data_IF_398844276395
#
_entry.id   IF_398844276395
#
_cell.length_a   1.000
_cell.length_b   1.000
_cell.length_c   1.000
_cell.angle_alpha   90.00
_cell.angle_beta   90.00
_cell.angle_gamma   90.00
#
_symmetry.space_group_name_H-M   'P 1'
#
loop_
_entity.id
_entity.type
_entity.pdbx_description
1 polymer ?
#
# COMPACT_ATOMS: atom_id res chain seq x y z
N UNK A 1 16.08 14.36 5.36
CA UNK A 1 16.51 13.01 4.05
C UNK A 1 15.25 12.35 4.63
N UNK A 2 14.60 11.62 4.14
CA UNK A 2 13.48 10.68 3.96
C UNK A 2 14.48 9.40 4.66
N UNK A 3 14.31 9.27 6.25
CA UNK A 3 14.92 7.76 5.70
C UNK A 3 13.97 6.30 5.73
N UNK A 4 13.88 6.40 4.37
CA UNK A 4 12.88 5.40 3.79
C UNK A 4 13.91 3.99 4.18
N UNK A 5 13.25 2.43 3.97
CA UNK A 5 14.28 1.06 3.44
C UNK A 5 14.68 1.56 2.31
N UNK A 6 16.14 1.76 2.14
CA UNK A 6 16.51 2.01 0.35
C UNK A 6 15.78 1.03 -0.62
N UNK A 7 15.42 1.94 -1.87
CA UNK A 7 14.92 0.67 -3.09
C UNK A 7 15.91 -0.08 -3.77
N UNK A 8 15.83 -1.14 -4.17
CA UNK A 8 16.53 -2.58 -4.31
C UNK A 8 17.74 -1.65 -4.95
N UNK A 9 18.77 -2.07 -4.65
CA UNK A 9 20.34 -1.21 -5.25
C UNK A 9 20.09 -1.27 -6.77
N UNK A 10 20.24 -0.47 -7.56
CA UNK A 10 20.55 -0.39 -9.21
C UNK A 10 18.68 -0.37 -9.36
N UNK A 11 17.95 -0.34 -9.01
CA UNK A 11 16.44 0.09 -9.88
C UNK A 11 15.99 1.25 -10.50
N UNK A 12 16.07 1.26 -11.55
CA UNK A 12 15.49 2.37 -12.29
C UNK A 12 14.25 3.23 -11.37
N UNK A 13 14.15 4.49 -11.59
CA UNK A 13 13.29 5.79 -10.84
C UNK A 13 11.87 5.43 -12.00
N UNK A 14 11.76 5.43 -13.16
CA UNK A 14 11.34 5.13 -14.11
C UNK A 14 10.48 3.66 -14.23
N UNK A 15 9.60 3.73 -14.19
CA UNK A 15 8.57 2.69 -14.90
C UNK A 15 7.76 2.96 -15.61
N UNK A 16 8.07 2.26 -16.26
CA UNK A 16 6.74 2.13 -17.65
C UNK A 16 5.90 1.05 -18.31
N UNK A 17 4.45 1.62 -18.21
CA UNK A 17 3.67 0.50 -18.52
C UNK A 17 3.78 0.57 -20.25
N UNK A 18 4.32 1.15 -20.88
CA UNK A 18 4.24 0.94 -22.66
C UNK A 18 4.76 -0.20 -22.97
N UNK A 19 3.53 -1.02 -23.60
CA UNK A 19 4.16 -2.33 -24.89
C UNK A 19 5.06 -2.38 -25.56
N UNK A 20 5.89 -1.30 -25.81
CA UNK A 20 6.62 -1.50 -26.57
C UNK A 20 8.05 -1.27 -25.89
N UNK A 21 8.45 -2.94 -25.87
CA UNK A 21 9.50 -3.51 -24.87
C UNK A 21 11.03 -3.23 -25.65
N UNK A 22 11.37 -3.23 -26.84
CA UNK A 22 12.25 -3.13 -27.79
C UNK A 22 13.04 -1.54 -27.50
N UNK A 23 12.52 -0.86 -27.21
CA UNK A 23 13.37 0.12 -27.11
C UNK A 23 13.46 0.73 -25.75
N UNK A 24 13.00 0.22 -24.76
CA UNK A 24 12.83 0.80 -23.45
C UNK A 24 14.30 1.08 -22.75
N UNK A 25 14.90 2.19 -22.69
CA UNK A 25 16.64 2.23 -21.98
C UNK A 25 16.64 1.42 -20.59
N UNK A 26 17.85 0.90 -20.47
CA UNK A 26 18.09 0.29 -19.06
C UNK A 26 18.39 1.07 -17.75
N UNK A 27 17.89 2.49 -18.32
CA UNK A 27 17.35 3.39 -17.39
C UNK A 27 15.82 3.64 -16.93
N UNK A 28 14.97 2.65 -17.70
CA UNK A 28 13.60 2.74 -17.52
C UNK A 28 13.17 1.00 -17.19
N UNK A 29 12.46 1.00 -15.96
CA UNK A 29 11.76 -0.26 -15.79
C UNK A 29 10.56 -0.81 -16.67
N UNK A 30 10.93 -1.85 -17.64
CA UNK A 30 9.14 -1.96 -18.63
C UNK A 30 8.47 -2.75 -17.25
N UNK A 31 7.37 -2.89 -17.34
CA UNK A 31 6.13 -3.27 -16.45
C UNK A 31 5.55 -4.02 -17.00
N UNK A 32 5.38 -5.76 -17.08
CA UNK A 32 4.80 -6.71 -17.49
C UNK A 32 4.16 -7.37 -17.02
N UNK A 33 3.04 -8.24 -18.29
CA UNK A 33 2.42 -9.30 -17.63
C UNK A 33 2.97 -10.45 -18.72
N UNK A 34 2.15 -11.80 -17.52
CA UNK A 34 2.80 -12.89 -17.97
C UNK A 34 3.08 -13.56 -19.39
N UNK A 35 2.50 -12.71 -20.43
CA UNK A 35 2.51 -13.35 -21.65
C UNK A 35 3.47 -12.65 -22.25
N UNK A 36 3.67 -11.42 -22.06
CA UNK A 36 5.07 -10.58 -22.57
C UNK A 36 6.41 -10.93 -21.92
N UNK A 37 6.18 -11.30 -20.58
CA UNK A 37 7.36 -12.27 -20.22
C UNK A 37 7.90 -13.13 -20.98
N UNK A 38 7.16 -13.98 -21.08
CA UNK A 38 6.81 -15.57 -21.77
C UNK A 38 8.10 -15.22 -23.01
N UNK A 39 7.34 -14.03 -23.93
CA UNK A 39 8.23 -13.65 -25.11
C UNK A 39 8.98 -13.15 -25.23
N UNK A 40 10.25 -12.91 -23.46
CA UNK A 40 11.41 -12.10 -24.43
C UNK A 40 12.23 -13.23 -24.21
N UNK A 41 11.71 -14.22 -24.09
CA UNK A 41 12.90 -16.32 -24.06
C UNK A 41 13.92 -15.84 -23.13
N UNK A 42 14.21 -15.78 -21.92
CA UNK A 42 15.10 -15.53 -20.97
C UNK A 42 15.26 -14.08 -20.48
N UNK A 43 15.81 -14.37 -18.91
CA UNK A 43 15.30 -13.10 -18.02
C UNK A 43 17.19 -12.03 -18.65
N UNK A 44 16.90 -11.15 -19.25
CA UNK A 44 17.72 -10.06 -19.11
C UNK A 44 18.19 -9.68 -18.05
N UNK A 45 19.60 -9.26 -17.91
CA UNK A 45 20.46 -8.68 -16.95
C UNK A 45 19.79 -6.91 -16.53
N UNK A 46 18.39 -6.70 -16.32
CA UNK A 46 17.85 -5.52 -16.47
C UNK A 46 16.86 -5.98 -15.33
N UNK A 47 16.24 -4.58 -14.45
CA UNK A 47 14.87 -4.64 -13.90
C UNK A 47 13.84 -4.71 -14.58
N UNK A 48 13.23 -5.64 -14.19
CA UNK A 48 11.63 -5.96 -15.38
C UNK A 48 10.64 -5.81 -13.89
N UNK A 49 9.68 -5.25 -13.77
CA UNK A 49 8.78 -5.31 -13.60
C UNK A 49 7.39 -5.83 -13.86
N UNK A 50 6.75 -7.07 -12.56
CA UNK A 50 5.95 -8.43 -13.45
C UNK A 50 4.58 -7.90 -12.67
N UNK A 51 3.96 -7.29 -13.58
CA UNK A 51 2.31 -6.94 -13.64
C UNK A 51 1.38 -8.32 -12.88
N UNK A 52 1.14 -7.75 -11.27
CA UNK A 52 0.11 -8.61 -10.64
C UNK A 52 -1.51 -8.25 -11.34
N UNK A 53 -2.14 -9.10 -11.87
CA UNK A 53 -3.36 -8.84 -12.12
C UNK A 53 -4.56 -8.55 -10.78
N UNK A 54 -5.29 -7.84 -11.23
CA UNK A 54 -6.32 -7.90 -10.21
C UNK A 54 -7.08 -9.14 -10.12
N UNK A 55 -7.30 -9.38 -8.28
CA UNK A 55 -8.11 -10.40 -8.18
C UNK A 55 -9.29 -10.15 -8.05
N UNK A 56 -10.66 -10.57 -8.36
CA UNK A 56 -11.73 -10.78 -8.19
C UNK A 56 -11.98 -10.32 -6.28
N UNK A 57 -12.57 -9.44 -5.73
CA UNK A 57 -12.55 -9.26 -4.39
C UNK A 57 -13.79 -10.25 -4.09
N UNK A 58 -15.04 -10.35 -4.20
CA UNK A 58 -15.96 -11.50 -4.61
C UNK A 58 -15.60 -12.60 -5.27
N UNK A 59 -16.43 -13.82 -4.20
CA UNK A 59 -16.05 -14.90 -4.71
C UNK A 59 -17.70 -15.23 -5.62
N UNK A 60 -17.94 -15.93 -6.04
CA UNK A 60 -19.25 -16.78 -7.13
C UNK A 60 -20.27 -16.39 -5.95
N UNK A 61 -20.57 -16.39 -5.09
CA UNK A 61 -22.03 -16.46 -4.11
C UNK A 61 -21.94 -14.34 -4.31
N UNK A 62 -21.35 -14.20 -4.30
CA UNK A 62 -20.99 -12.37 -4.35
C UNK A 62 -20.95 -11.86 -2.93
N UNK A 63 -19.96 -12.58 -1.99
CA UNK A 63 -19.36 -13.05 -1.07
C UNK A 63 -18.12 -11.93 -1.16
N UNK A 64 -17.75 -11.05 0.00
CA UNK A 64 -16.14 -10.41 -0.08
C UNK A 64 -15.13 -12.00 0.26
N UNK A 65 -13.95 -12.38 -0.33
CA UNK A 65 -12.95 -12.89 -0.61
C UNK A 65 -12.16 -12.23 0.76
N UNK A 66 -11.78 -13.05 1.52
CA UNK A 66 -10.57 -12.94 2.57
C UNK A 66 -9.31 -12.43 2.31
N UNK A 67 -8.40 -11.66 2.80
CA UNK A 67 -7.23 -11.28 2.52
C UNK A 67 -6.28 -12.65 2.40
N UNK A 68 -6.61 -13.79 3.18
CA UNK A 68 -5.59 -14.64 3.24
C UNK A 68 -5.65 -15.30 1.93
N UNK A 69 -6.58 -15.19 1.68
CA UNK A 69 -7.70 -16.15 0.08
C UNK A 69 -6.72 -15.22 -1.30
N UNK A 70 -6.95 -14.23 -1.00
CA UNK A 70 -6.17 -13.53 -2.08
C UNK A 70 -4.78 -13.01 -1.92
N UNK A 71 -4.33 -13.18 -1.40
CA UNK A 71 -2.95 -12.88 -0.48
C UNK A 71 -1.95 -14.51 -1.49
N UNK A 72 -2.96 -15.60 -1.43
CA UNK A 72 -2.35 -16.76 -1.47
C UNK A 72 -2.23 -16.82 -3.29
N UNK A 73 -3.54 -16.31 -4.01
CA UNK A 73 -3.68 -15.65 -5.02
C UNK A 73 -2.97 -14.85 -5.80
N UNK A 74 -2.28 -13.80 -5.00
CA UNK A 74 -1.41 -13.00 -5.51
C UNK A 74 0.37 -13.55 -5.63
N UNK A 75 0.60 -14.57 -4.44
CA UNK A 75 1.64 -15.12 -4.19
C UNK A 75 1.92 -15.84 -5.21
N UNK A 76 0.54 -17.27 -5.57
CA UNK A 76 0.64 -17.79 -6.71
C UNK A 76 0.85 -17.30 -8.38
N UNK A 77 0.75 -15.77 -8.72
CA UNK A 77 0.92 -14.98 -10.02
C UNK A 77 2.47 -14.31 -9.50
N UNK A 78 2.75 -14.02 -8.32
CA UNK A 78 4.17 -13.95 -8.27
C UNK A 78 5.05 -14.53 -8.41
N UNK A 79 5.05 -16.07 -7.71
CA UNK A 79 6.23 -17.08 -8.29
C UNK A 79 5.88 -17.19 -9.68
N UNK A 80 4.93 -17.22 -10.75
CA UNK A 80 4.69 -17.46 -11.90
C UNK A 80 5.45 -16.58 -12.62
N UNK A 81 5.77 -14.92 -11.89
CA UNK A 81 5.95 -13.71 -12.92
C UNK A 81 7.35 -14.02 -12.50
N UNK A 82 7.69 -14.70 -11.54
CA UNK A 82 9.60 -14.52 -11.05
C UNK A 82 10.19 -15.53 -12.07
N UNK A 83 9.50 -16.81 -11.58
CA UNK A 83 9.96 -17.87 -12.88
C UNK A 83 10.18 -17.14 -14.48
N UNK A 84 9.55 -16.23 -14.93
CA UNK A 84 9.16 -15.47 -16.27
C UNK A 84 10.40 -14.68 -16.49
N UNK A 85 11.36 -14.08 -15.26
CA UNK A 85 12.12 -13.50 -14.98
C UNK A 85 11.90 -12.01 -14.39
N UNK A 86 10.65 -12.04 -13.98
CA UNK A 86 10.70 -10.33 -13.04
C UNK A 86 11.15 -10.18 -11.94
N UNK A 87 11.79 -9.43 -11.62
CA UNK A 87 12.54 -8.79 -10.51
C UNK A 87 12.14 -8.07 -9.74
N UNK A 88 11.02 -7.74 -9.90
CA UNK A 88 9.94 -6.71 -9.10
C UNK A 88 8.72 -6.92 -9.36
N UNK A 89 7.63 -6.80 -8.70
CA UNK A 89 6.19 -6.97 -8.80
C UNK A 89 5.59 -5.70 -8.62
N UNK A 90 4.59 -5.65 -9.42
CA UNK A 90 3.48 -4.32 -9.67
C UNK A 90 1.95 -5.00 -9.13
N UNK A 91 1.28 -4.07 -8.15
CA UNK A 91 0.12 -4.53 -8.37
C UNK A 91 -0.82 -3.18 -8.70
N UNK A 92 -1.04 -3.30 -10.02
CA UNK A 92 -1.27 -1.68 -10.68
C UNK A 92 -2.93 -1.76 -10.49
N UNK A 93 -3.76 -0.73 -10.54
CA UNK A 93 -5.11 -0.45 -10.52
C UNK A 93 -5.78 -0.61 -9.29
N UNK A 94 -4.83 -1.10 -7.53
CA UNK A 94 -5.53 -1.28 -6.34
C UNK A 94 -6.43 0.33 -6.37
N UNK A 95 -7.95 -0.53 -5.69
CA UNK A 95 -9.22 0.34 -5.28
C UNK A 95 -9.56 -0.08 -3.93
N UNK A 96 -8.70 -0.93 -2.71
CA UNK A 96 -9.70 -1.36 -1.28
C UNK A 96 -8.21 -1.86 -0.52
N UNK A 97 -8.62 -1.48 0.68
CA UNK A 97 -7.29 -1.79 1.89
C UNK A 97 -7.12 -3.53 1.50
N UNK A 98 -8.34 -4.27 1.23
CA UNK A 98 -7.89 -5.43 1.18
C UNK A 98 -7.75 -6.14 0.49
N UNK A 99 -7.43 -5.57 -1.16
CA UNK A 99 -6.75 -6.03 -2.27
C UNK A 99 -5.36 -4.94 -2.24
N UNK A 100 -5.26 -4.45 -1.63
CA UNK A 100 -3.64 -3.72 -0.93
C UNK A 100 -2.54 -4.30 -0.25
N UNK A 101 -3.06 -4.81 0.67
CA UNK A 101 -2.74 -5.76 2.05
C UNK A 101 -2.13 -7.19 1.33
N UNK A 102 -3.90 -7.49 0.41
CA UNK A 102 -3.31 -9.06 -0.12
C UNK A 102 -2.00 -8.66 -0.92
N UNK A 103 -1.89 -7.61 -1.72
CA UNK A 103 -1.04 -8.06 -2.73
C UNK A 103 0.10 -7.61 -2.54
N UNK A 104 0.26 -7.05 -1.21
CA UNK A 104 1.51 -6.69 -0.15
C UNK A 104 1.88 -8.29 -0.10
N UNK A 105 1.09 -8.65 1.03
CA UNK A 105 1.23 -9.65 1.68
C UNK A 105 1.42 -11.03 0.91
N UNK A 106 1.06 -11.28 -0.19
CA UNK A 106 1.32 -12.72 -1.35
C UNK A 106 2.33 -12.14 -2.20
N UNK A 107 2.60 -11.21 -2.29
CA UNK A 107 4.16 -10.89 -3.42
C UNK A 107 4.98 -10.70 -2.66
N UNK A 108 5.31 -10.59 -1.40
CA UNK A 108 6.51 -10.77 -0.28
C UNK A 108 6.86 -12.10 -0.05
N UNK A 109 6.02 -12.84 -0.63
CA UNK A 109 6.22 -14.56 0.04
C UNK A 109 6.97 -14.97 -1.46
N UNK A 110 7.44 -14.42 -2.62
CA UNK A 110 7.97 -14.99 -3.50
C UNK A 110 9.48 -14.40 -3.15
N UNK A 111 9.91 -13.31 -2.08
CA UNK A 111 11.86 -12.71 -2.39
C UNK A 111 11.25 -11.83 -3.13
N UNK A 112 10.68 -11.03 -4.37
CA UNK A 112 10.45 -9.97 -4.66
C UNK A 112 10.35 -8.97 -4.05
N UNK A 113 10.65 -7.58 -4.37
CA UNK A 113 9.88 -6.41 -4.31
C UNK A 113 8.56 -6.15 -4.56
N UNK A 114 7.63 -5.90 -4.02
CA UNK A 114 6.56 -5.51 -4.16
C UNK A 114 6.06 -3.87 -4.18
N UNK A 115 5.47 -3.23 -5.34
CA UNK A 115 5.05 -1.83 -5.18
C UNK A 115 3.29 -2.17 -5.97
N UNK A 116 2.64 -0.99 -5.30
CA UNK A 116 1.18 -0.86 -5.51
C UNK A 116 0.70 0.58 -6.61
N UNK A 117 0.11 0.60 -6.75
CA UNK A 117 -0.60 1.91 -7.44
C UNK A 117 -2.00 1.78 -7.45
N UNK A 118 -2.08 2.57 -6.29
CA UNK A 118 -3.88 2.83 -6.03
C UNK A 118 -4.33 3.94 -7.35
N UNK A 119 -5.67 3.57 -7.90
CA UNK A 119 -6.64 4.22 -8.64
C UNK A 119 -7.93 5.54 -7.52
N UNK A 120 -7.53 6.43 -7.90
CA UNK A 120 -7.98 7.55 -7.33
C UNK A 120 -9.09 8.25 -8.53
N UNK A 121 -9.85 8.96 -7.20
CA UNK A 121 -11.13 10.05 -8.41
C UNK A 121 -10.66 11.50 -7.82
N UNK A 122 -11.62 11.87 -8.30
CA UNK A 122 -11.21 13.54 -8.23
C UNK A 122 -11.87 14.15 -6.35
N UNK A 123 -11.88 12.87 -5.52
CA UNK A 123 -12.03 12.83 -4.05
C UNK A 123 -10.82 12.95 -3.77
N UNK A 124 -10.30 12.35 -4.48
CA UNK A 124 -8.59 11.52 -3.94
C UNK A 124 -8.70 10.17 -3.07
N UNK A 125 -10.15 9.97 -3.32
CA UNK A 125 -10.47 8.26 -2.98
C UNK A 125 -10.59 7.10 -4.22
N UNK A 126 -10.93 6.63 -3.91
CA UNK A 126 -10.85 4.45 -4.87
C UNK A 126 -11.82 5.34 -5.26
N UNK A 127 -12.32 4.31 -6.44
CA UNK A 127 -13.55 3.96 -6.89
C UNK A 127 -14.81 3.25 -5.72
N UNK A 128 -14.26 2.59 -4.64
CA UNK A 128 -14.67 2.23 -3.87
C UNK A 128 -15.12 3.24 -2.01
N UNK A 129 -14.58 4.20 -2.66
CA UNK A 129 -14.69 5.17 -1.47
C UNK A 129 -13.71 4.93 -0.61
N UNK A 130 -12.55 4.33 -0.54
CA UNK A 130 -11.40 4.78 0.19
C UNK A 130 -10.42 5.38 0.29
N UNK A 131 -10.25 6.27 1.13
CA UNK A 131 -9.40 7.50 0.88
C UNK A 131 -7.74 6.45 0.91
N UNK A 132 -7.04 7.52 0.18
CA UNK A 132 -5.69 7.23 -0.21
C UNK A 132 -4.84 6.82 0.91
N UNK A 133 -5.24 7.62 1.94
CA UNK A 133 -4.22 7.62 3.38
C UNK A 133 -4.51 6.03 4.30
N UNK A 134 -5.76 5.87 3.85
CA UNK A 134 -5.84 4.07 4.77
C UNK A 134 -5.13 3.55 3.97
N UNK A 135 -5.02 3.58 2.31
CA UNK A 135 -4.48 2.19 1.75
C UNK A 135 -2.75 2.46 2.22
N UNK A 136 -2.10 3.79 2.20
CA UNK A 136 -1.15 4.00 2.35
C UNK A 136 -0.17 3.59 4.12
N UNK A 137 -1.81 4.34 5.12
CA UNK A 137 -1.12 3.68 6.55
C UNK A 137 -1.16 2.21 6.74
N UNK A 138 -2.11 1.52 6.10
CA UNK A 138 -2.28 -0.36 5.86
C UNK A 138 -0.88 -0.78 5.25
N UNK A 139 -0.84 0.12 4.50
CA UNK A 139 0.73 -1.08 3.52
C UNK A 139 1.83 -0.74 3.39
N UNK A 140 2.50 0.55 4.34
CA UNK A 140 3.64 1.02 4.38
C UNK A 140 4.34 0.30 5.17
N UNK A 141 3.68 -0.49 6.37
CA UNK A 141 4.92 -1.19 7.29
C UNK A 141 4.87 -2.90 7.11
N UNK A 142 4.30 -2.90 5.80
CA UNK A 142 4.11 -4.45 5.31
C UNK A 142 5.89 -5.04 4.61
N UNK A 143 6.32 -3.85 4.39
CA UNK A 143 7.19 -4.39 3.26
C UNK A 143 7.32 -3.98 2.05
N UNK A 144 6.34 -2.94 1.79
CA UNK A 144 5.69 -2.56 0.30
C UNK A 144 7.01 -1.99 -0.08
N UNK A 145 7.63 -1.84 -1.40
CA UNK A 145 8.78 -1.18 -1.41
C UNK A 145 8.75 0.15 -1.96
N UNK A 146 7.23 0.88 -2.76
CA UNK A 146 6.73 1.62 -3.39
C UNK A 146 5.49 2.12 -3.25
N UNK A 147 4.69 2.91 -2.35
CA UNK A 147 3.15 2.92 -2.78
C UNK A 147 2.79 4.40 -4.11
N UNK A 148 2.38 3.28 -4.79
CA UNK A 148 2.05 4.51 -6.40
C UNK A 148 0.54 4.96 -6.21
N UNK A 149 0.09 5.78 -7.16
CA UNK A 149 -1.30 6.53 -6.84
C UNK A 149 -1.38 7.28 -8.19
N UNK A 150 -2.40 6.92 -9.11
CA UNK A 150 -3.25 7.61 -10.36
C UNK A 150 -4.24 8.42 -9.79
N UNK A 151 -4.09 9.34 -10.08
CA UNK A 151 -5.66 10.67 -10.33
C UNK A 151 -5.80 10.37 -11.52
N UNK A 152 -7.36 10.03 -11.40
CA UNK A 152 -8.37 9.78 -12.76
C UNK A 152 -8.97 11.15 -13.19
N UNK A 153 -9.59 11.56 -12.37
CA UNK A 153 -10.13 12.71 -12.28
C UNK A 153 -9.44 14.00 -12.48
N UNK A 154 -9.83 15.24 -12.94
CA UNK A 154 -9.64 16.35 -13.04
C UNK A 154 -9.41 17.44 -12.01
N UNK A 155 -10.16 17.33 -10.97
CA UNK A 155 -9.98 18.03 -9.82
C UNK A 155 -8.67 18.22 -8.81
N UNK A 156 -8.92 16.80 -8.67
CA UNK A 156 -7.28 16.03 -8.00
C UNK A 156 -6.37 16.11 -8.76
N UNK A 157 -5.30 16.80 -8.57
CA UNK A 157 -3.69 16.74 -8.83
C UNK A 157 -2.83 15.75 -8.42
N UNK A 158 -1.80 15.24 -9.02
CA UNK A 158 -0.66 14.94 -8.09
C UNK A 158 -0.05 15.36 -7.04
N UNK A 159 -0.08 16.50 -6.96
CA UNK A 159 0.90 17.50 -6.16
C UNK A 159 0.03 17.43 -5.39
N UNK A 160 -1.55 17.63 -4.81
CA UNK A 160 -1.78 17.75 -4.24
C UNK A 160 -2.22 16.50 -3.12
N UNK A 161 -1.89 15.01 -3.58
CA UNK A 161 -2.01 14.17 -3.10
C UNK A 161 -0.59 14.07 -2.28
N UNK A 162 0.42 14.41 -3.24
CA UNK A 162 1.48 14.35 -2.45
C UNK A 162 1.54 15.09 -1.37
N UNK A 163 1.12 16.71 -1.30
CA UNK A 163 1.47 17.91 -0.66
C UNK A 163 0.72 17.16 0.90
N UNK A 164 -0.47 16.19 0.85
CA UNK A 164 -1.20 15.98 1.84
C UNK A 164 -0.81 14.44 2.44
N UNK A 165 0.11 13.64 1.79
CA UNK A 165 0.64 12.62 2.23
C UNK A 165 1.92 12.36 2.46
N UNK A 166 2.30 12.88 1.84
CA UNK A 166 4.56 12.79 1.69
C UNK A 166 5.31 13.12 3.01
N UNK A 167 4.49 14.10 3.87
CA UNK A 167 4.70 14.20 5.17
C UNK A 167 4.97 12.68 6.02
N UNK A 168 3.90 11.89 5.63
CA UNK A 168 3.67 10.58 6.89
C UNK A 168 4.21 9.16 6.18
N UNK A 169 4.54 9.30 4.72
CA UNK A 169 4.83 8.18 4.28
C UNK A 169 6.19 7.58 4.74
N UNK A 170 6.36 6.29 5.06
CA UNK A 170 7.53 5.68 5.13
C UNK A 170 8.07 4.72 4.24
N UNK A 171 7.44 5.33 3.26
CA UNK A 171 8.15 4.37 1.80
C UNK A 171 7.69 5.44 0.60
N UNK A 172 9.04 4.83 -0.09
CA UNK A 172 8.80 5.71 -1.27
C UNK A 172 7.50 6.47 -2.09
N UNK A 173 7.14 7.17 -2.75
CA UNK A 173 5.98 7.48 -3.83
C UNK A 173 6.01 7.54 -5.03
N UNK A 174 5.28 7.16 -5.94
CA UNK A 174 5.03 6.29 -6.99
C UNK A 174 3.84 7.60 -7.49
N UNK A 175 3.84 8.40 -8.00
CA UNK A 175 2.87 8.93 -8.64
C UNK A 175 3.07 8.90 -10.34
N UNK A 176 1.76 8.24 -10.89
CA UNK A 176 1.87 7.87 -11.92
C UNK A 176 1.52 9.75 -12.98
N UNK A 177 2.85 9.63 -13.85
CA UNK A 177 2.63 10.83 -14.52
C UNK A 177 1.82 10.84 -15.74
N UNK A 178 0.70 11.81 -15.81
CA UNK A 178 -0.33 11.58 -16.98
C UNK A 178 0.95 12.39 -18.39
N UNK A 179 0.82 11.54 -19.47
CA UNK A 179 1.50 11.97 -20.47
C UNK A 179 0.49 12.31 -21.94
N UNK A 180 -0.86 11.91 -21.36
CA UNK A 180 -1.89 12.39 -22.80
C UNK A 180 -1.82 13.59 -23.54
N UNK A 181 -1.46 13.83 -24.19
CA UNK A 181 -1.89 15.46 -24.66
C UNK A 181 -0.93 16.98 -23.98
N UNK A 182 0.46 16.37 -23.38
CA UNK A 182 1.27 16.70 -22.93
C UNK A 182 2.60 16.87 -23.97
N UNK A 183 3.60 18.11 -23.70
CA UNK A 183 4.22 17.89 -24.49
C UNK A 183 5.86 18.05 -23.46
N UNK A 184 6.93 17.19 -23.99
CA UNK A 184 8.32 16.34 -23.15
C UNK A 184 8.45 17.61 -21.94
N UNK A 185 8.30 19.15 -22.14
CA UNK A 185 9.14 20.15 -21.13
C UNK A 185 7.57 20.26 -20.01
N UNK A 186 6.75 19.77 -20.40
CA UNK A 186 5.47 20.14 -19.77
C UNK A 186 5.63 18.65 -18.64
N UNK A 187 6.17 17.75 -19.32
CA UNK A 187 6.33 16.37 -18.39
C UNK A 187 7.48 16.68 -17.50
N UNK A 188 8.43 17.16 -17.73
CA UNK A 188 9.87 17.58 -17.13
C UNK A 188 9.27 18.24 -16.00
N UNK A 189 8.72 19.64 -16.33
CA UNK A 189 7.94 20.90 -15.04
C UNK A 189 7.16 19.78 -14.18
N UNK A 190 6.24 18.74 -14.64
CA UNK A 190 5.87 17.99 -13.67
C UNK A 190 6.39 17.05 -12.84
N UNK A 191 6.97 16.36 -13.37
CA UNK A 191 8.01 15.63 -12.52
C UNK A 191 8.96 16.42 -11.76
N UNK A 192 9.46 17.29 -11.92
CA UNK A 192 9.93 18.35 -11.07
C UNK A 192 9.43 18.68 -9.68
N UNK A 193 8.30 19.16 -10.34
CA UNK A 193 7.09 19.58 -8.77
C UNK A 193 6.64 18.36 -7.96
N UNK A 194 6.44 17.07 -8.62
CA UNK A 194 6.19 16.18 -7.79
C UNK A 194 7.47 15.73 -7.07
N UNK A 195 8.58 15.30 -7.56
CA UNK A 195 9.74 15.02 -7.00
C UNK A 195 9.87 16.01 -5.50
N UNK A 196 9.54 17.63 -6.13
CA UNK A 196 9.81 18.62 -4.81
C UNK A 196 8.56 18.11 -3.54
N UNK A 197 7.26 18.03 -3.94
CA UNK A 197 6.29 17.94 -3.16
C UNK A 197 6.49 16.09 -3.14
N UNK A 198 7.65 15.53 -2.58
CA UNK A 198 7.46 14.35 -1.99
C UNK A 198 7.91 13.07 -2.86
N UNK A 199 7.36 13.34 -4.18
CA UNK A 199 7.42 11.95 -5.26
C UNK A 199 8.55 11.09 -5.45
N UNK A 200 9.06 9.91 -5.57
CA UNK A 200 10.37 9.32 -5.40
C UNK A 200 10.81 8.90 -6.57
N UNK A 201 9.79 7.86 -7.55
CA UNK A 201 9.77 7.40 -8.39
C UNK A 201 8.74 7.73 -9.11
N UNK A 202 8.25 7.21 -10.65
CA UNK A 202 7.50 7.79 -10.96
C UNK A 202 7.05 6.24 -12.07
N UNK A 203 5.58 6.36 -12.45
CA UNK A 203 5.23 5.31 -13.08
C UNK A 203 4.16 5.97 -14.28
N UNK A 204 4.98 5.65 -15.28
CA UNK A 204 4.46 6.23 -16.43
C UNK A 204 3.05 5.38 -17.33
N UNK A 205 2.72 5.76 -18.00
CA UNK A 205 1.22 4.97 -18.64
C UNK A 205 1.41 4.62 -19.82
N UNK A 206 0.68 4.08 -20.36
CA UNK A 206 0.95 2.89 -21.99
C UNK A 206 1.40 3.90 -22.91
N UNK A 207 0.67 5.48 -23.24
CA UNK A 207 0.30 6.51 -23.56
C UNK A 207 1.78 7.55 -23.69
N UNK A 208 2.96 7.09 -22.81
CA UNK A 208 4.25 8.10 -23.12
C UNK A 208 4.97 7.49 -24.15
N UNK A 209 5.55 8.57 -25.20
CA UNK A 209 6.66 8.71 -26.15
C UNK A 209 7.98 8.75 -25.68
N UNK A 210 8.51 8.53 -26.55
CA UNK A 210 10.23 8.40 -26.05
C UNK A 210 10.98 9.82 -25.80
N UNK A 211 9.89 10.88 -25.93
CA UNK A 211 10.73 12.41 -25.97
C UNK A 211 10.11 13.00 -24.32
N UNK A 212 8.64 12.33 -23.88
CA UNK A 212 8.03 12.32 -23.02
C UNK A 212 8.86 11.44 -21.63
N UNK A 213 9.79 10.13 -21.96
CA UNK A 213 10.32 9.71 -21.40
C UNK A 213 11.71 9.87 -21.11
N UNK A 214 12.42 10.49 -21.66
CA UNK A 214 13.35 11.06 -21.73
C UNK A 214 13.34 12.53 -20.51
N UNK A 215 12.41 13.40 -20.71
CA UNK A 215 11.98 14.44 -19.84
C UNK A 215 11.62 13.90 -18.53
N UNK A 216 11.09 12.85 -18.17
CA UNK A 216 10.92 12.34 -16.89
C UNK A 216 11.83 11.66 -16.57
N UNK A 217 13.35 11.34 -17.11
CA UNK A 217 14.38 10.64 -16.84
C UNK A 217 15.13 11.86 -16.59
N UNK A 218 15.26 13.32 -17.53
CA UNK A 218 16.07 14.62 -16.92
C UNK A 218 15.37 14.81 -15.70
N UNK A 219 14.32 15.14 -15.54
CA UNK A 219 14.13 15.41 -14.10
C UNK A 219 14.63 15.13 -12.96
N UNK A 220 14.32 13.44 -13.15
CA UNK A 220 15.06 12.71 -11.99
C UNK A 220 16.25 12.76 -11.55
N UNK A 221 17.31 13.07 -12.89
CA UNK A 221 18.51 13.34 -12.87
C UNK A 221 19.16 14.82 -12.33
N UNK A 222 18.37 15.62 -12.59
CA UNK A 222 18.89 17.14 -12.49
C UNK A 222 17.89 17.57 -11.02
N UNK A 223 17.06 16.20 -10.42
CA UNK A 223 16.83 16.61 -8.77
C UNK A 223 17.62 16.65 -7.89
N UNK A 224 17.77 17.44 -6.90
CA UNK A 224 18.46 17.25 -5.72
C UNK A 224 17.65 16.95 -4.47
N UNK A 225 18.03 15.80 -3.83
CA UNK A 225 16.98 15.43 -2.49
C UNK A 225 16.85 16.83 -1.64
N UNK A 226 18.09 17.68 -1.19
CA UNK A 226 17.84 19.49 -0.88
C UNK A 226 16.69 19.72 -1.47
N UNK A 227 16.33 20.25 -2.97
CA UNK A 227 15.18 20.77 -2.69
C UNK A 227 13.64 20.47 -2.74
N UNK A 228 13.46 19.24 -1.86
CA UNK A 228 12.66 19.00 -1.29
C UNK A 228 11.94 20.15 -0.22
N UNK A 229 10.58 20.08 -0.61
CA UNK A 229 10.15 21.47 0.84
C UNK A 229 9.55 20.68 2.03
N UNK A 230 9.20 19.06 1.38
CA UNK A 230 8.32 18.38 2.57
C UNK A 230 9.53 18.13 3.75
N UNK A 231 9.10 18.24 5.16
CA UNK A 231 9.63 17.47 6.54
C UNK A 231 8.80 16.39 6.61
N UNK A 232 9.62 15.21 7.11
CA UNK A 232 8.46 14.17 7.71
C UNK A 232 8.80 14.33 9.01
N UNK A 233 7.17 13.76 9.35
CA UNK A 233 6.34 13.60 10.96
C UNK A 233 6.71 12.54 11.32
N UNK A 234 7.54 12.75 11.93
CA UNK A 234 7.76 10.99 12.66
C UNK A 234 7.51 10.97 14.36
N UNK A 235 6.85 11.57 14.73
CA UNK A 235 6.47 12.03 15.86
C UNK A 235 4.83 11.01 16.06
N UNK A 236 4.12 11.65 15.04
CA UNK A 236 2.64 10.98 14.77
C UNK A 236 2.52 9.64 14.07
N UNK A 237 1.71 8.98 15.09
CA UNK A 237 1.33 7.32 14.74
C UNK A 237 0.49 7.39 13.40
N UNK A 238 0.72 7.09 12.48
CA UNK A 238 -0.02 7.31 11.23
C UNK A 238 -0.79 5.54 11.10
N UNK A 239 -2.08 5.45 11.48
CA UNK A 239 -3.19 4.52 11.97
C UNK A 239 -4.33 4.92 10.96
N UNK A 240 -5.15 3.18 10.72
CA UNK A 240 -6.26 3.23 9.73
C UNK A 240 -7.17 2.24 9.64
N UNK A 241 -8.41 2.38 9.48
CA UNK A 241 -9.36 1.87 9.51
C UNK A 241 -9.55 1.76 7.75
N UNK A 242 -10.89 1.11 7.21
CA UNK A 242 -10.43 1.06 6.15
C UNK A 242 -11.55 2.00 5.48
N UNK A 243 -12.53 2.72 6.22
CA UNK A 243 -13.31 4.16 5.86
C UNK A 243 -11.77 5.24 6.32
N UNK A 244 -10.93 5.40 7.31
CA UNK A 244 -10.49 6.65 7.85
C UNK A 244 -8.84 6.19 8.14
N UNK A 245 -8.39 7.10 7.70
CA UNK A 245 -6.78 7.42 8.56
C UNK A 245 -6.77 8.01 9.49
N UNK A 246 -5.74 8.22 10.52
CA UNK A 246 -5.59 8.42 11.71
C UNK A 246 -4.14 9.36 11.80
N UNK A 247 -4.03 10.54 12.51
CA UNK A 247 -2.78 11.59 13.06
C UNK A 247 -2.94 10.91 14.36
N UNK A 248 -1.87 10.33 14.99
CA UNK A 248 -2.49 9.96 16.91
C UNK A 248 -1.06 10.54 17.11
N UNK A 249 -0.79 11.50 18.21
CA UNK A 249 0.24 11.27 19.04
C UNK A 249 0.24 10.33 19.85
N UNK A 250 1.29 9.24 19.96
CA UNK A 250 1.60 8.13 20.78
C UNK A 250 1.14 8.54 22.29
N UNK A 251 1.49 9.75 22.90
CA UNK A 251 1.04 10.30 24.46
C UNK A 251 -0.34 10.41 24.68
N UNK A 252 -0.70 9.56 25.46
CA UNK A 252 -2.03 9.93 26.06
C UNK A 252 -3.40 9.48 25.60
N UNK A 253 -3.30 8.34 24.47
CA UNK A 253 -4.33 7.34 23.57
C UNK A 253 -4.89 7.48 24.65
N UNK A 254 -6.28 7.13 24.99
CA UNK A 254 -7.59 7.09 25.38
C UNK A 254 -8.05 5.37 24.60
N UNK A 255 -8.05 4.34 25.53
CA UNK A 255 -8.70 2.81 24.76
C UNK A 255 -9.79 2.72 25.55
N UNK A 256 -11.03 2.95 24.91
CA UNK A 256 -11.90 1.57 25.18
C UNK A 256 -11.82 0.62 25.81
N UNK A 257 -13.32 0.21 26.76
CA UNK A 257 -13.11 -1.21 27.10
C UNK A 257 -13.17 -2.08 26.08
N UNK A 258 -12.10 -3.18 26.23
CA UNK A 258 -12.20 -4.41 25.38
C UNK A 258 -13.29 -4.67 25.14
N UNK A 259 -13.78 -5.01 23.93
CA UNK A 259 -15.48 -5.41 23.32
C UNK A 259 -14.94 -6.93 22.85
N UNK A 260 -16.09 -8.45 22.90
CA UNK A 260 -15.78 -9.39 22.40
C UNK A 260 -16.16 -9.03 21.08
N UNK A 261 -15.52 -10.21 20.50
CA UNK A 261 -15.78 -10.15 19.14
C UNK A 261 -16.94 -11.57 18.91
N UNK A 262 -18.07 -11.14 18.65
CA UNK A 262 -19.12 -11.93 18.53
C UNK A 262 -19.72 -12.11 16.88
N UNK A 263 -20.64 -12.74 16.37
CA UNK A 263 -20.96 -12.33 15.15
C UNK A 263 -21.49 -11.55 14.84
N UNK A 264 -22.47 -10.58 15.53
CA UNK A 264 -22.90 -9.40 16.01
C UNK A 264 -22.08 -8.20 16.62
N UNK A 265 -21.40 -7.66 16.31
CA UNK A 265 -20.67 -6.62 17.18
C UNK A 265 -21.02 -5.01 16.84
N UNK A 266 -22.18 -4.84 16.16
CA UNK A 266 -22.39 -3.27 15.56
C UNK A 266 -23.01 -2.29 16.70
N UNK A 267 -23.83 -3.14 17.57
CA UNK A 267 -24.20 -2.47 19.26
C UNK A 267 -22.72 -2.30 19.55
N UNK A 268 -22.28 -3.13 19.99
CA UNK A 268 -21.11 -3.34 20.82
C UNK A 268 -20.00 -1.85 20.61
N UNK A 269 -19.77 -1.60 19.51
CA UNK A 269 -18.76 -0.81 18.68
C UNK A 269 -19.13 0.19 18.39
N UNK A 270 -20.66 0.56 17.65
CA UNK A 270 -21.51 2.34 18.65
C UNK A 270 -21.27 2.36 19.79
N UNK A 271 -21.92 1.73 20.27
CA UNK A 271 -21.46 2.22 22.57
C UNK A 271 -20.27 2.19 22.74
N UNK A 272 -18.68 1.78 22.21
CA UNK A 272 -17.73 2.14 22.51
C UNK A 272 -17.01 3.13 21.74
N UNK A 273 -17.60 3.79 20.49
CA UNK A 273 -17.72 4.82 19.76
C UNK A 273 -18.13 6.06 20.39
N UNK A 274 -19.23 5.57 21.31
CA UNK A 274 -20.13 6.68 21.53
C UNK A 274 -19.36 7.52 23.15
N UNK A 275 -18.50 6.45 23.94
CA UNK A 275 -17.65 6.19 24.72
C UNK A 275 -16.78 7.49 24.79
N UNK A 276 -16.39 8.17 23.37
CA UNK A 276 -15.41 8.86 23.21
C UNK A 276 -13.95 8.66 23.30
N UNK A 277 -13.25 7.80 23.55
CA UNK A 277 -12.02 7.09 23.42
C UNK A 277 -11.33 7.34 21.87
N UNK A 278 -9.85 7.20 22.01
CA UNK A 278 -9.10 7.28 20.98
C UNK A 278 -9.13 6.17 20.16
N UNK A 279 -9.18 5.33 20.48
CA UNK A 279 -9.26 3.70 20.35
C UNK A 279 -10.34 2.63 20.98
N UNK A 280 -10.48 2.27 19.61
CA UNK A 280 -11.34 0.92 19.90
C UNK A 280 -10.48 -0.46 20.32
N UNK A 281 -10.83 -1.36 21.44
CA UNK A 281 -10.00 -2.15 21.42
C UNK A 281 -10.93 -3.31 21.52
N UNK A 282 -10.52 -4.54 21.15
CA UNK A 282 -11.28 -5.68 20.38
C UNK A 282 -10.39 -6.70 21.17
N UNK A 283 -11.00 -7.81 21.70
CA UNK A 283 -10.46 -9.21 22.56
C UNK A 283 -10.49 -10.20 21.32
N UNK A 284 -9.58 -10.86 20.92
CA UNK A 284 -9.37 -11.98 19.78
C UNK A 284 -9.01 -13.07 20.44
N UNK A 285 -9.17 -14.02 20.84
CA UNK A 285 -9.18 -14.94 21.49
C UNK A 285 -8.68 -16.60 21.35
N UNK A 286 -9.95 -16.78 19.98
CA UNK A 286 -9.83 -17.98 19.18
C UNK A 286 -10.18 -17.48 17.55
N UNK A 287 -9.71 -18.40 16.59
CA UNK A 287 -9.88 -18.26 15.26
C UNK A 287 -11.03 -17.60 14.66
N UNK A 288 -12.54 -18.36 15.56
CA UNK A 288 -13.88 -17.64 15.04
C UNK A 288 -14.08 -16.20 15.74
N UNK A 289 -13.15 -16.26 16.76
CA UNK A 289 -13.42 -14.16 16.65
C UNK A 289 -12.30 -13.44 16.31
N UNK A 290 -11.20 -14.26 15.48
CA UNK A 290 -11.08 -13.17 14.52
C UNK A 290 -11.48 -13.55 12.86
N UNK A 291 -12.35 -14.26 12.91
CA UNK A 291 -13.47 -14.54 11.76
C UNK A 291 -14.76 -13.13 11.89
N UNK A 292 -15.12 -13.21 13.17
CA UNK A 292 -16.25 -12.46 13.25
C UNK A 292 -15.68 -10.69 13.45
N UNK A 293 -14.28 -10.66 13.52
CA UNK A 293 -14.09 -9.22 14.18
C UNK A 293 -13.67 -8.86 12.72
N UNK A 294 -12.73 -9.90 11.59
CA UNK A 294 -12.93 -9.14 10.28
C UNK A 294 -14.29 -8.66 9.28
N UNK A 295 -14.77 -10.12 9.54
CA UNK A 295 -16.59 -9.46 9.34
C UNK A 295 -17.27 -8.26 9.44
N UNK A 296 -17.32 -7.78 10.65
CA UNK A 296 -17.47 -6.57 11.36
C UNK A 296 -17.27 -5.40 11.19
N UNK A 297 -15.25 -5.38 10.81
CA UNK A 297 -14.15 -4.67 11.17
C UNK A 297 -14.50 -3.17 9.88
N UNK A 298 -15.69 -3.73 8.77
CA UNK A 298 -16.10 -2.30 7.69
C UNK A 298 -16.61 -1.47 8.83
N UNK A 299 -17.82 -1.71 9.89
CA UNK A 299 -18.16 -0.87 10.55
C UNK A 299 -17.20 -0.05 11.74
N UNK A 300 -16.34 -0.12 11.80
CA UNK A 300 -15.15 0.74 12.59
C UNK A 300 -14.35 1.92 11.81
N UNK A 301 -15.23 2.97 12.78
CA UNK A 301 -14.31 4.10 12.83
C UNK A 301 -13.70 4.67 13.51
N UNK A 302 -12.56 3.92 14.22
CA UNK A 302 -12.01 4.39 14.99
C UNK A 302 -10.48 3.34 14.75
N UNK A 303 -9.66 3.94 15.30
CA UNK A 303 -7.65 3.19 15.22
C UNK A 303 -8.78 2.14 16.09
N UNK A 304 -7.90 0.74 15.59
CA UNK A 304 -8.36 -0.59 16.21
C UNK A 304 -7.09 -0.87 17.27
N UNK A 305 -6.74 -1.33 18.39
CA UNK A 305 -6.51 -2.61 19.32
C UNK A 305 -6.77 -3.49 19.18
N UNK A 306 -5.97 -4.63 19.06
CA UNK A 306 -6.45 -6.16 19.50
C UNK A 306 -5.25 -6.37 20.35
N UNK A 307 -6.24 -7.29 21.19
CA UNK A 307 -5.79 -7.73 22.26
C UNK A 307 -5.69 -9.20 22.28
N UNK A 308 -5.14 -10.16 22.26
CA UNK A 308 -5.56 -11.25 22.58
C UNK A 308 -4.28 -12.17 23.10
N UNK A 309 -4.35 -13.52 24.19
CA UNK A 309 -3.43 -14.48 24.42
C UNK A 309 -3.34 -15.03 23.93
N UNK A 310 -3.67 -15.70 22.53
CA UNK A 310 -3.59 -16.55 21.57
C UNK A 310 -2.34 -16.24 19.73
N UNK A 311 -1.49 -16.48 19.77
CA UNK A 311 -0.19 -16.15 18.81
C UNK A 311 -1.47 -16.47 17.30
N UNK A 312 -2.12 -17.82 17.49
CA UNK A 312 -2.97 -17.93 16.10
C UNK A 312 -3.90 -17.24 15.65
N UNK A 313 -4.94 -16.47 16.52
CA UNK A 313 -6.01 -15.83 16.64
C UNK A 313 -5.57 -14.42 15.95
N UNK A 314 -4.68 -13.57 16.82
CA UNK A 314 -4.08 -12.49 17.02
C UNK A 314 -3.25 -12.62 15.45
N UNK A 315 -2.58 -13.49 14.96
CA UNK A 315 -2.23 -13.37 13.40
C UNK A 315 -3.05 -13.47 12.60
N UNK A 316 -4.51 -14.53 12.85
CA UNK A 316 -5.68 -14.58 11.87
C UNK A 316 -6.44 -12.83 11.60
N UNK A 317 -6.55 -11.84 12.94
CA UNK A 317 -7.08 -10.89 13.32
C UNK A 317 -6.30 -9.93 12.51
N UNK A 318 -4.39 -9.81 12.52
CA UNK A 318 -3.98 -9.23 12.03
C UNK A 318 -3.95 -9.18 10.76
N UNK A 319 -4.06 -10.50 10.19
CA UNK A 319 -4.03 -10.88 8.33
C UNK A 319 -5.30 -10.21 8.54
N UNK A 320 -6.76 -10.19 8.30
CA UNK A 320 -7.83 -10.21 7.91
C UNK A 320 -8.33 -8.77 8.16
N UNK A 321 -7.60 -7.92 8.97
CA UNK A 321 -7.90 -6.09 9.15
C UNK A 321 -7.57 -5.92 8.35
N UNK A 322 -8.77 -5.10 7.86
CA UNK A 322 -8.91 -3.77 6.78
C UNK A 322 -8.22 -2.30 7.63
N UNK A 323 -6.93 -2.50 7.72
CA UNK A 323 -6.27 -1.23 8.14
C UNK A 323 -4.94 -1.41 9.07
N UNK A 324 -4.46 -0.29 9.60
CA UNK A 324 -3.34 -0.65 10.74
C UNK A 324 -3.84 -0.75 11.80
N UNK A 325 -3.72 -1.73 12.77
CA UNK A 325 -3.70 -2.15 13.85
C UNK A 325 -2.64 -1.71 14.96
N UNK A 326 -3.33 -1.17 16.59
CA UNK A 326 -2.16 -1.40 17.53
C UNK A 326 -2.65 -2.44 17.74
N UNK A 327 -1.57 -3.47 18.43
CA UNK A 327 -1.48 -4.86 19.58
C UNK A 327 -0.81 -4.34 20.69
N UNK A 328 -2.40 -4.69 21.53
CA UNK A 328 -2.15 -4.82 23.31
C UNK A 328 -0.74 -5.92 23.61
N UNK A 329 0.07 -4.71 24.51
CA UNK A 329 1.45 -5.13 25.45
C UNK A 329 0.61 -6.00 26.26
N UNK A 330 -0.44 -6.01 27.12
CA UNK A 330 -1.02 -6.74 28.09
C UNK A 330 -1.39 -8.21 27.93
N UNK A 331 -1.04 -8.88 26.72
CA UNK A 331 -1.34 -10.10 26.24
C UNK A 331 -0.82 -10.71 26.70
N UNK A 332 -0.59 -12.13 27.29
CA UNK A 332 -0.18 -13.80 28.02
C UNK A 332 1.17 -13.67 26.92
N UNK A 333 0.73 -13.27 25.24
CA UNK A 333 2.21 -13.36 24.65
C UNK A 333 3.64 -13.19 24.84
N UNK A 334 4.60 -13.89 24.65
CA UNK A 334 6.02 -12.96 25.09
C UNK A 334 5.83 -12.07 23.56
N UNK A 335 6.70 -11.14 24.58
CA UNK A 335 7.16 -9.75 23.91
C UNK A 335 7.45 -10.17 22.41
N UNK A 336 8.67 -11.26 22.43
CA UNK A 336 9.10 -11.55 21.10
C UNK A 336 8.29 -12.27 20.03
N UNK A 337 7.26 -12.55 20.49
CA UNK A 337 6.22 -13.37 19.72
C UNK A 337 5.27 -11.86 19.11
N UNK A 338 4.76 -11.30 20.27
CA UNK A 338 4.16 -9.53 19.74
C UNK A 338 4.62 -8.81 18.77
N UNK A 339 5.90 -8.65 19.72
CA UNK A 339 6.84 -7.63 18.24
C UNK A 339 6.95 -8.77 17.23
N UNK A 340 7.05 -9.74 16.66
CA UNK A 340 7.25 -10.62 15.32
C UNK A 340 6.12 -10.60 14.44
N UNK A 341 4.54 -10.91 15.37
CA UNK A 341 3.80 -10.38 14.47
C UNK A 341 3.33 -9.07 14.18
N UNK A 342 3.38 -8.47 15.25
CA UNK A 342 3.26 -6.97 14.94
C UNK A 342 4.06 -6.84 13.50
N UNK A 343 5.26 -6.60 13.99
CA UNK A 343 6.29 -6.20 12.44
C UNK A 343 5.77 -7.05 11.21
N UNK A 344 5.39 -8.27 11.20
CA UNK A 344 4.91 -8.89 10.35
C UNK A 344 3.60 -8.23 9.32
N UNK A 345 2.41 -7.84 10.53
CA UNK A 345 1.49 -7.17 9.45
C UNK A 345 1.51 -5.80 9.64
N UNK A 346 2.35 -4.93 10.04
CA UNK A 346 2.67 -3.52 10.16
C UNK A 346 1.92 -2.58 10.97
N UNK A 347 1.54 -3.58 12.48
CA UNK A 347 0.92 -3.34 13.24
C UNK A 347 2.05 -2.42 14.19
N UNK A 348 1.28 -1.58 15.28
CA UNK A 348 1.80 -0.95 16.67
C UNK A 348 1.87 -1.55 17.70
N UNK A 349 2.71 -1.66 18.16
CA UNK A 349 2.91 -2.66 19.90
C UNK A 349 2.28 -1.50 20.71
N UNK A 350 1.46 -1.82 21.52
CA UNK A 350 1.12 -0.32 23.04
C UNK A 350 0.85 -0.69 23.96
#
# INVERSE_FOLDING_TARGET
MKDYPPLPDGLPRVLSASSALTACPDSVCPVLNAPELEQLNGSPDRWIAGRLRRLPLRNEDNEPRRIRDLSAGYAEQGFELRRLGARLLLADGVTSVAEARAAVLGGRQTGLPVMICVELDDEGETPEGVPFASILASVQHLGVAAVGFRCSGDRIDTLSILGQHAAFAAVPLMPVLRSRGRSPEEIQVHAMQALRAGGDLFLLGNSIDDAQLAAAEEALADFRPTDRVIEQDREMLFMACEAEAFYLQPDGLSFCEPIPCQYDMGADILEAEAQGCDVLKVYVDSPEDAENFAENSHMIRLPVCISSHHEVALEMALMEYNGRAFVDLQSELTDSELYTLAKGYGAVVV
#
